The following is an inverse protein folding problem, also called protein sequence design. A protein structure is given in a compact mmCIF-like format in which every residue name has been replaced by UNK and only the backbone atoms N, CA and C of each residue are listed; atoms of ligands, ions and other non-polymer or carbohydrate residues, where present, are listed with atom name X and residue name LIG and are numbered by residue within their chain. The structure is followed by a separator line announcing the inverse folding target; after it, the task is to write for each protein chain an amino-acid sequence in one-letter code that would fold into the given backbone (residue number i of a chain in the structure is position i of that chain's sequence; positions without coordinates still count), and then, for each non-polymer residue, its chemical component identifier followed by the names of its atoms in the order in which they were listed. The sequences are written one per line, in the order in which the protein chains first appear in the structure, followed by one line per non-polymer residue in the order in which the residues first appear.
data_IF_608497198568
#
_entry.id   IF_608497198568
#
_cell.length_a   1.000
_cell.length_b   1.000
_cell.length_c   1.000
_cell.angle_alpha   90.00
_cell.angle_beta   90.00
_cell.angle_gamma   90.00
#
_symmetry.space_group_name_H-M   'P 1'
#
loop_
_entity.id
_entity.type
_entity.pdbx_description
1 polymer ?
#
# COMPACT_ATOMS: atom_id res chain seq x y z
N UNK A 1 -10.25 -1.11 12.35
CA UNK A 1 -9.83 0.20 11.47
C UNK A 1 -10.18 -0.08 10.20
N UNK A 2 -10.95 0.83 9.77
CA UNK A 2 -11.34 0.56 8.03
C UNK A 2 -10.45 0.65 7.07
N UNK A 3 -9.84 -0.04 5.81
CA UNK A 3 -9.04 0.41 5.23
C UNK A 3 -9.38 1.28 4.67
N UNK A 4 -10.35 1.88 4.23
CA UNK A 4 -10.97 3.51 4.00
C UNK A 4 -10.28 4.55 4.58
N UNK A 5 -10.76 4.14 5.88
CA UNK A 5 -10.15 5.43 6.60
C UNK A 5 -8.66 5.91 6.84
N UNK A 6 -7.77 4.58 6.70
CA UNK A 6 -6.29 4.30 6.16
C UNK A 6 -5.73 5.11 4.68
N UNK A 7 -6.22 4.87 4.15
CA UNK A 7 -6.47 5.50 2.67
C UNK A 7 -6.88 7.05 2.45
N UNK A 8 -8.24 7.38 3.17
CA UNK A 8 -8.03 8.60 3.54
C UNK A 8 -7.23 9.71 4.22
N UNK A 9 -6.51 9.26 5.15
CA UNK A 9 -5.49 9.51 6.54
C UNK A 9 -4.11 9.65 5.28
N UNK A 10 -3.62 8.65 4.50
CA UNK A 10 -2.86 8.30 3.62
C UNK A 10 -2.91 9.59 2.42
N UNK A 11 -4.09 9.60 1.59
CA UNK A 11 -4.09 10.42 0.62
C UNK A 11 -3.91 12.05 1.31
N UNK A 12 -4.73 12.37 2.73
CA UNK A 12 -4.83 13.60 3.15
C UNK A 12 -3.29 14.23 3.64
N UNK A 13 -2.86 13.14 3.97
CA UNK A 13 -1.35 13.47 4.30
C UNK A 13 0.18 13.01 2.94
N UNK A 14 -0.50 13.18 1.94
CA UNK A 14 0.20 12.86 0.41
C UNK A 14 1.25 11.88 0.46
N UNK A 15 1.11 10.82 1.37
CA UNK A 15 1.74 9.70 1.60
C UNK A 15 1.24 8.63 -0.09
N UNK A 16 -0.13 8.56 -0.37
CA UNK A 16 -0.17 7.89 -1.56
C UNK A 16 -0.78 8.95 -2.45
N UNK A 17 -1.30 8.71 -3.57
CA UNK A 17 -2.67 9.35 -3.93
C UNK A 17 -2.98 8.12 -5.42
N UNK A 18 -3.95 8.37 -6.31
CA UNK A 18 -4.73 7.51 -7.07
C UNK A 18 -3.41 7.56 -8.02
N UNK A 19 -4.08 5.65 -9.02
CA UNK A 19 -2.46 5.19 -9.65
C UNK A 19 -3.78 4.78 -10.79
N UNK A 20 -5.06 5.50 -10.77
CA UNK A 20 -6.25 4.98 -11.88
C UNK A 20 -7.19 3.93 -11.05
N UNK A 21 -7.34 3.06 -12.10
CA UNK A 21 -8.89 2.18 -11.86
C UNK A 21 -8.56 0.75 -12.15
N UNK A 22 -8.06 -0.29 -11.28
CA UNK A 22 -8.43 -1.64 -12.53
C UNK A 22 -9.32 -1.93 -13.22
N UNK A 23 -9.18 -2.36 -14.32
CA UNK A 23 -10.15 -2.72 -15.59
C UNK A 23 -11.07 -3.44 -15.24
N UNK A 24 -10.87 -4.69 -14.63
CA UNK A 24 -11.74 -6.09 -14.93
C UNK A 24 -12.79 -5.26 -13.55
N UNK A 25 -12.62 -4.83 -12.15
CA UNK A 25 -13.39 -4.49 -10.84
C UNK A 25 -13.79 -3.58 -10.66
N UNK A 26 -12.98 -2.25 -11.40
CA UNK A 26 -13.42 -1.13 -11.12
C UNK A 26 -13.18 -0.30 -9.75
N UNK A 27 -11.76 -1.02 -9.53
CA UNK A 27 -10.97 -0.37 -8.28
C UNK A 27 -10.08 0.46 -8.28
N UNK A 28 -10.22 1.36 -7.00
CA UNK A 28 -9.95 2.48 -7.49
C UNK A 28 -7.45 2.13 -7.27
N UNK A 29 -7.03 2.13 -7.76
CA UNK A 29 -5.48 1.70 -8.03
C UNK A 29 -4.80 2.96 -6.86
N UNK A 30 -3.79 2.86 -5.92
CA UNK A 30 -3.61 3.78 -5.03
C UNK A 30 -2.07 3.55 -5.09
N UNK A 31 -1.06 4.56 -5.03
CA UNK A 31 0.84 4.52 -5.51
C UNK A 31 1.40 4.98 -4.35
N UNK A 32 2.21 4.85 -3.98
CA UNK A 32 3.36 5.84 -3.35
C UNK A 32 3.45 6.99 -3.93
N UNK A 33 3.49 7.54 -3.49
CA UNK A 33 4.18 9.55 -3.86
C UNK A 33 5.89 9.56 -3.92
N UNK A 34 6.39 10.66 -4.54
CA UNK A 34 7.69 10.85 -4.22
C UNK A 34 8.23 11.22 -2.41
N UNK A 35 7.12 11.80 -2.27
CA UNK A 35 6.96 12.82 -1.00
C UNK A 35 7.15 11.50 0.16
N UNK A 36 6.44 10.10 -0.15
CA UNK A 36 6.48 9.36 0.40
C UNK A 36 8.36 8.68 1.10
N UNK A 37 8.74 8.75 -0.56
CA UNK A 37 10.35 8.35 -0.44
C UNK A 37 10.91 9.26 0.69
N UNK A 38 10.88 10.39 0.27
CA UNK A 38 11.43 11.42 0.87
C UNK A 38 11.51 11.57 2.48
N UNK A 39 10.17 11.15 2.60
CA UNK A 39 9.87 11.19 4.24
C UNK A 39 10.71 9.40 5.35
N UNK A 40 10.54 9.09 3.95
CA UNK A 40 11.13 7.23 4.59
C UNK A 40 13.10 7.49 4.20
N UNK A 41 13.26 8.74 3.91
CA UNK A 41 14.50 8.44 3.62
C UNK A 41 14.95 7.72 2.64
N UNK A 42 14.30 7.47 1.09
CA UNK A 42 14.17 6.25 0.31
C UNK A 42 14.68 7.41 -0.81
N UNK A 43 15.85 7.01 -1.90
CA UNK A 43 15.88 7.13 -3.42
C UNK A 43 14.91 6.51 -4.15
N UNK A 44 14.56 5.30 -4.10
CA UNK A 44 13.84 4.81 -5.24
C UNK A 44 13.24 3.31 -4.01
N UNK A 45 11.98 3.16 -4.94
CA UNK A 45 11.36 1.49 -3.86
C UNK A 45 11.90 0.45 -3.79
N UNK A 46 13.08 0.36 -4.55
CA UNK A 46 14.44 -0.82 -4.80
C UNK A 46 14.80 -0.90 -3.17
N UNK A 47 15.08 0.42 -2.82
CA UNK A 47 15.88 0.53 -1.56
C UNK A 47 15.13 -0.57 0.17
N UNK A 48 13.41 -0.32 -0.53
CA UNK A 48 12.87 -1.02 0.94
C UNK A 48 13.71 -2.43 1.13
N UNK A 49 13.81 -2.04 2.47
CA UNK A 49 13.96 -3.81 3.55
C UNK A 49 13.40 -4.90 2.93
N UNK A 50 13.72 -6.13 3.10
CA UNK A 50 13.31 -7.01 2.33
C UNK A 50 12.19 -7.52 3.54
N UNK A 51 10.89 -7.90 2.86
CA UNK A 51 10.08 -8.42 3.58
C UNK A 51 10.22 -9.59 4.76
N UNK A 52 10.74 -10.74 4.27
CA UNK A 52 11.05 -11.82 4.82
C UNK A 52 11.81 -11.35 5.59
N UNK A 53 11.98 -11.88 7.48
CA UNK A 53 11.24 -12.34 8.16
C UNK A 53 9.39 -12.26 8.75
N UNK A 54 8.71 -11.14 8.27
CA UNK A 54 8.06 -10.64 8.63
C UNK A 54 6.45 -10.93 8.15
N UNK A 55 6.91 -11.66 6.61
CA UNK A 55 5.28 -12.07 6.05
C UNK A 55 5.12 -13.42 6.59
N UNK A 56 3.71 -13.56 7.21
CA UNK A 56 2.93 -14.42 7.50
C UNK A 56 3.49 -15.16 6.37
N UNK A 57 2.96 -16.78 7.00
CA UNK A 57 3.32 -17.93 6.05
C UNK A 57 1.91 -17.88 5.06
N UNK A 58 2.64 -17.98 3.67
CA UNK A 58 1.66 -18.23 2.62
C UNK A 58 0.22 -18.78 3.10
N UNK A 59 0.17 -19.44 3.76
CA UNK A 59 -0.94 -20.28 4.71
C UNK A 59 -2.10 -19.16 5.51
N UNK A 60 -1.50 -18.11 5.91
CA UNK A 60 -1.67 -17.16 6.76
C UNK A 60 -2.94 -15.95 5.86
N UNK A 61 -2.61 -15.81 4.52
CA UNK A 61 -3.20 -14.84 3.72
C UNK A 61 -4.77 -15.73 3.72
N UNK A 62 -5.10 -16.97 3.61
CA UNK A 62 -6.54 -17.20 3.62
C UNK A 62 -7.33 -16.34 4.30
N UNK A 63 -6.73 -15.89 5.47
CA UNK A 63 -7.88 -15.22 6.51
C UNK A 63 -8.11 -13.73 5.97
N UNK A 64 -7.25 -13.16 5.32
CA UNK A 64 -7.30 -11.71 4.26
C UNK A 64 -8.81 -12.05 3.75
N UNK A 65 -8.92 -12.69 3.44
CA UNK A 65 -10.16 -13.30 1.89
C UNK A 65 -11.33 -13.79 3.39
N UNK A 66 -12.02 -13.39 4.18
CA UNK A 66 -12.93 -13.77 4.36
C UNK A 66 -14.51 -12.67 3.89
N UNK A 67 -14.91 -13.09 3.42
CA UNK A 67 -16.30 -12.40 2.68
C UNK A 67 -17.62 -11.54 3.84
#
# INVERSE_FOLDING_TARGET
MSADGVIRTLTARRLVEEAGTDPDSGATLYRTTDYFLERMGLRHLDELPPLAPLLPGIADVDDIESP
#
